data_IF_062525542598
#
_entry.id   IF_062525542598
#
_cell.length_a   1.000
_cell.length_b   1.000
_cell.length_c   1.000
_cell.angle_alpha   90.00
_cell.angle_beta   90.00
_cell.angle_gamma   90.00
#
_symmetry.space_group_name_H-M   'P 1'
#
loop_
_entity.id
_entity.type
_entity.pdbx_description
1 polymer ?
#
# COMPACT_ATOMS: atom_id res chain seq x y z
N UNK A 1 21.55 -9.41 8.31
CA UNK A 1 21.59 -10.98 8.04
C UNK A 1 20.18 -10.65 6.50
N UNK A 2 19.73 -9.37 6.46
CA UNK A 2 18.85 -8.81 5.37
C UNK A 2 19.63 -9.14 3.67
N UNK A 3 20.50 -8.01 4.28
CA UNK A 3 21.78 -8.02 2.75
C UNK A 3 22.20 -9.15 2.29
N UNK A 4 23.20 -9.56 3.61
CA UNK A 4 23.81 -11.04 3.25
C UNK A 4 22.52 -11.95 2.19
N UNK A 5 21.22 -11.68 2.53
CA UNK A 5 20.76 -12.65 2.12
C UNK A 5 19.99 -12.54 0.56
N UNK A 6 19.87 -11.31 0.35
CA UNK A 6 19.77 -10.40 -0.73
C UNK A 6 21.07 -11.15 -2.03
N UNK A 7 21.96 -10.85 -1.44
CA UNK A 7 23.66 -11.22 -1.96
C UNK A 7 23.41 -12.43 -2.21
N UNK A 8 23.48 -13.27 -1.15
CA UNK A 8 23.44 -14.89 -1.36
C UNK A 8 22.45 -15.18 -2.67
N UNK A 9 21.21 -15.26 -2.44
CA UNK A 9 19.98 -15.67 -3.24
C UNK A 9 19.77 -15.37 -4.61
N UNK A 10 20.05 -13.50 -4.56
CA UNK A 10 19.36 -13.22 -5.31
C UNK A 10 20.20 -12.79 -6.64
N UNK A 11 21.76 -12.48 -6.20
CA UNK A 11 22.79 -11.72 -7.39
C UNK A 11 23.87 -12.86 -7.00
N UNK A 12 24.14 -13.37 -8.54
CA UNK A 12 25.16 -14.08 -9.07
C UNK A 12 26.28 -13.58 -9.88
N UNK A 13 27.25 -13.40 -9.01
CA UNK A 13 28.47 -12.89 -10.16
C UNK A 13 29.63 -11.75 -9.85
N UNK A 14 30.33 -11.38 -10.79
CA UNK A 14 31.40 -10.47 -10.41
C UNK A 14 30.93 -8.71 -9.85
N UNK A 15 29.62 -8.67 -10.38
CA UNK A 15 29.01 -7.37 -9.94
C UNK A 15 28.28 -7.35 -8.40
N UNK A 16 28.40 -8.60 -7.97
CA UNK A 16 27.01 -9.03 -6.86
C UNK A 16 26.60 -8.40 -5.73
N UNK A 17 28.11 -7.40 -5.63
CA UNK A 17 27.96 -6.16 -4.96
C UNK A 17 27.77 -4.76 -5.15
N UNK A 18 27.63 -4.63 -5.91
CA UNK A 18 27.28 -3.11 -6.63
C UNK A 18 25.43 -3.55 -6.61
N UNK A 19 25.36 -4.67 -7.46
CA UNK A 19 23.69 -5.02 -7.78
C UNK A 19 22.98 -4.45 -6.20
N UNK A 20 23.59 -5.38 -4.94
CA UNK A 20 22.92 -5.39 -4.20
C UNK A 20 22.84 -4.33 -3.30
N UNK A 21 24.26 -3.01 -3.70
CA UNK A 21 23.52 -1.78 -2.88
C UNK A 21 22.68 -0.53 -3.56
N UNK A 22 23.03 -0.99 -5.06
CA UNK A 22 21.79 -0.77 -5.67
C UNK A 22 20.59 -0.66 -5.74
N UNK A 23 20.19 -2.07 -5.49
CA UNK A 23 18.61 -2.92 -4.62
C UNK A 23 18.37 -2.15 -3.75
N UNK A 24 19.31 -1.77 -2.93
CA UNK A 24 19.07 -1.30 -1.19
C UNK A 24 19.11 0.31 -1.47
N UNK A 25 19.68 0.53 -2.10
CA UNK A 25 19.36 2.45 -2.73
C UNK A 25 17.98 2.39 -3.06
N UNK A 26 17.35 1.90 -4.18
CA UNK A 26 16.24 1.14 -4.72
C UNK A 26 15.07 1.39 -3.46
N UNK A 27 15.20 0.40 -2.60
CA UNK A 27 14.45 -0.12 -1.93
C UNK A 27 14.35 1.23 -0.80
N UNK A 28 15.66 1.59 -0.31
CA UNK A 28 15.02 3.21 0.14
C UNK A 28 14.23 4.49 -0.20
N UNK A 29 14.68 4.40 -1.42
CA UNK A 29 14.02 5.34 -2.46
C UNK A 29 12.54 4.95 -2.64
N UNK A 30 12.06 3.77 -2.54
CA UNK A 30 10.68 3.38 -2.64
C UNK A 30 10.08 3.71 -1.24
N UNK A 31 10.63 3.42 -0.22
CA UNK A 31 10.40 3.55 1.58
C UNK A 31 9.80 4.81 1.48
N UNK A 32 10.90 6.10 1.10
CA UNK A 32 10.61 7.01 1.29
C UNK A 32 9.26 8.13 0.26
N UNK A 33 9.25 7.38 -0.93
CA UNK A 33 8.09 7.47 -1.79
C UNK A 33 7.01 7.21 -1.22
N UNK A 34 6.95 5.68 -0.73
CA UNK A 34 5.72 5.50 -0.03
C UNK A 34 5.03 5.97 1.21
N UNK A 35 6.20 6.66 1.94
CA UNK A 35 5.90 7.68 2.96
C UNK A 35 5.08 8.65 2.92
N UNK A 36 5.92 9.50 1.77
CA UNK A 36 5.65 11.10 1.29
C UNK A 36 4.16 10.52 0.68
N UNK A 37 3.72 9.64 -0.21
CA UNK A 37 2.52 9.30 -0.72
C UNK A 37 1.46 9.27 0.18
N UNK A 38 2.03 8.30 1.74
CA UNK A 38 0.97 9.06 2.82
C UNK A 38 0.71 10.09 3.73
N UNK A 39 1.84 10.54 3.74
CA UNK A 39 1.55 11.93 4.24
C UNK A 39 1.02 12.82 3.32
N UNK A 40 0.53 13.15 2.16
CA UNK A 40 0.19 13.52 1.16
C UNK A 40 -1.38 13.13 1.01
N UNK A 41 -1.63 11.70 1.03
CA UNK A 41 -2.82 11.10 1.26
C UNK A 41 -3.61 11.78 1.99
N UNK A 42 -2.70 11.54 3.37
CA UNK A 42 -3.70 12.16 4.82
C UNK A 42 -4.02 13.43 4.91
N UNK A 43 -2.86 14.43 4.41
CA UNK A 43 -3.24 15.84 4.08
C UNK A 43 -4.45 16.08 3.34
N UNK A 44 -4.55 15.18 2.12
CA UNK A 44 -5.66 15.98 1.21
C UNK A 44 -7.02 15.37 2.11
N UNK A 45 -7.20 14.08 2.84
CA UNK A 45 -8.41 13.69 3.54
C UNK A 45 -8.63 14.93 4.69
N UNK A 46 -7.86 15.15 5.39
CA UNK A 46 -7.74 16.58 6.04
C UNK A 46 -8.14 17.79 5.79
N UNK A 47 -7.50 17.97 4.43
CA UNK A 47 -8.40 19.59 4.03
C UNK A 47 -9.64 18.91 3.54
N UNK A 48 -10.33 17.80 2.62
CA UNK A 48 -11.20 17.76 2.71
C UNK A 48 -12.36 17.81 3.70
N UNK A 49 -12.12 17.44 4.62
CA UNK A 49 -13.33 16.55 5.60
C UNK A 49 -13.16 18.46 6.56
N UNK A 50 -11.90 18.68 7.22
CA UNK A 50 -11.82 19.82 8.27
C UNK A 50 -11.72 21.12 7.60
N UNK A 51 -11.24 21.28 6.10
CA UNK A 51 -10.92 22.53 5.33
C UNK A 51 -9.59 23.12 5.90
N UNK A 52 -8.86 22.13 6.15
CA UNK A 52 -7.79 22.32 7.02
C UNK A 52 -6.09 22.56 5.45
N UNK A 53 -5.01 23.85 5.67
CA UNK A 53 -4.21 23.84 5.11
C UNK A 53 -3.47 22.30 4.61
N UNK A 54 -2.96 22.12 3.25
CA UNK A 54 -1.94 21.01 3.10
C UNK A 54 -0.99 20.84 4.38
N UNK A 55 -0.14 21.81 4.53
CA UNK A 55 0.69 21.84 5.62
C UNK A 55 0.21 21.53 6.92
N UNK A 56 -1.16 21.66 7.56
CA UNK A 56 -1.14 21.36 8.89
C UNK A 56 -2.01 20.41 8.64
N UNK A 57 -2.22 19.66 8.15
CA UNK A 57 -2.72 18.19 8.03
C UNK A 57 -1.39 17.19 7.57
N UNK A 58 -0.76 17.63 6.93
CA UNK A 58 0.75 16.70 7.03
C UNK A 58 1.56 17.03 8.37
N UNK A 59 2.01 18.18 9.04
CA UNK A 59 2.17 17.88 10.54
C UNK A 59 1.54 17.11 11.43
N UNK A 60 -0.08 17.57 11.28
CA UNK A 60 -0.85 16.43 11.92
C UNK A 60 -1.00 14.90 11.99
N UNK A 61 -0.62 14.49 10.58
CA UNK A 61 -0.55 13.11 10.44
C UNK A 61 1.02 12.85 11.00
N UNK A 62 2.00 13.33 10.65
CA UNK A 62 3.51 13.25 11.28
C UNK A 62 3.29 13.12 12.76
N UNK A 63 2.61 13.63 13.72
CA UNK A 63 2.62 14.48 15.03
C UNK A 63 1.94 12.61 15.67
N UNK A 64 0.49 12.29 14.72
CA UNK A 64 0.15 11.13 15.24
C UNK A 64 0.63 10.27 14.74
N UNK A 65 1.32 9.74 13.79
CA UNK A 65 2.33 8.78 13.70
C UNK A 65 3.54 8.55 14.32
N UNK A 66 4.34 9.84 14.78
CA UNK A 66 5.13 9.57 16.06
C UNK A 66 4.17 9.35 17.16
N UNK A 67 3.78 9.53 17.51
CA UNK A 67 2.84 9.01 18.99
C UNK A 67 2.66 7.71 18.63
N UNK A 68 2.10 7.37 18.03
CA UNK A 68 1.86 5.77 17.88
C UNK A 68 3.29 4.55 17.49
N UNK A 69 4.25 5.54 17.16
CA UNK A 69 5.40 4.96 17.00
C UNK A 69 6.24 5.12 18.40
N UNK A 70 5.96 6.34 19.21
CA UNK A 70 6.66 6.12 20.29
C UNK A 70 6.17 5.51 21.66
N UNK A 71 4.91 5.30 21.64
CA UNK A 71 4.12 4.37 22.30
C UNK A 71 4.28 2.57 22.07
N UNK A 72 4.58 2.12 21.06
CA UNK A 72 5.72 1.10 20.57
C UNK A 72 4.48 0.39 20.01
N UNK A 73 5.20 -0.63 19.99
CA UNK A 73 4.19 -2.13 18.78
C UNK A 73 3.38 -2.50 19.48
N UNK A 74 3.03 -2.29 20.79
CA UNK A 74 1.74 -3.00 20.79
C UNK A 74 0.64 -2.01 20.29
N UNK A 75 0.99 -0.73 20.37
CA UNK A 75 -0.21 0.70 19.82
C UNK A 75 -0.46 0.39 18.25
N UNK A 76 0.68 0.12 17.99
CA UNK A 76 0.88 -0.01 16.24
C UNK A 76 -0.35 -1.25 15.86
N UNK A 77 0.11 -2.22 16.50
CA UNK A 77 -1.18 -3.75 16.61
C UNK A 77 -2.39 -3.56 16.53
N UNK A 78 -2.73 -2.56 17.43
CA UNK A 78 -3.87 -2.16 17.74
C UNK A 78 -4.52 -1.49 16.35
N UNK A 79 -3.90 0.02 16.38
CA UNK A 79 -3.96 1.03 14.75
C UNK A 79 -4.32 0.14 13.60
N UNK A 80 -3.08 -0.77 13.67
CA UNK A 80 -3.45 -1.39 12.23
C UNK A 80 -4.90 -2.68 12.47
N UNK A 81 -5.40 -3.28 13.38
CA UNK A 81 -6.23 -3.89 13.33
C UNK A 81 -7.55 -2.70 13.12
N UNK A 82 -7.53 -1.67 13.58
CA UNK A 82 -9.01 -0.43 13.83
C UNK A 82 -8.78 -0.18 11.63
N UNK A 83 -7.29 0.05 11.49
CA UNK A 83 -7.61 0.47 10.28
C UNK A 83 -7.89 -0.70 9.06
N UNK A 84 -7.53 -1.92 9.23
CA UNK A 84 -8.40 -3.25 8.65
C UNK A 84 -9.78 -3.21 8.53
N UNK A 85 -10.07 -3.14 10.04
CA UNK A 85 -11.59 -2.96 9.95
C UNK A 85 -12.11 -2.07 9.55
N UNK A 86 -11.84 -0.38 9.46
CA UNK A 86 -12.05 0.54 8.58
C UNK A 86 -12.05 0.60 7.37
N UNK A 87 -11.03 -0.08 6.79
CA UNK A 87 -10.93 -0.31 5.10
C UNK A 87 -11.83 -1.52 4.88
N UNK A 88 -12.35 -2.68 5.52
CA UNK A 88 -13.33 -3.33 5.33
C UNK A 88 -14.70 -2.47 4.98
N UNK A 89 -15.03 -1.48 6.11
CA UNK A 89 -16.05 -0.63 5.99
C UNK A 89 -16.34 -0.04 5.16
N UNK A 90 -15.22 0.70 4.74
CA UNK A 90 -15.53 1.64 3.56
C UNK A 90 -15.42 1.08 2.40
N UNK A 91 -14.80 -0.34 2.29
CA UNK A 91 -15.08 -1.07 1.11
C UNK A 91 -16.29 -1.74 0.75
N UNK A 92 -17.21 -1.99 1.88
CA UNK A 92 -18.70 -2.18 2.10
C UNK A 92 -19.82 -1.32 1.69
N UNK A 93 -19.31 0.06 2.09
CA UNK A 93 -19.94 1.23 1.74
C UNK A 93 -19.97 1.39 0.36
N UNK A 94 -18.73 1.42 -0.23
CA UNK A 94 -18.12 1.49 -1.77
C UNK A 94 -19.35 0.06 -2.67
N UNK A 95 -19.19 -0.91 -2.03
CA UNK A 95 -19.90 -1.79 -2.80
C UNK A 95 -21.46 -1.21 -2.79
N UNK A 96 -21.91 -1.06 -1.56
CA UNK A 96 -23.73 -0.50 -1.66
C UNK A 96 -23.93 0.37 -2.59
N UNK A 97 -23.14 1.45 -2.12
CA UNK A 97 -23.21 2.19 -3.20
C UNK A 97 -23.50 2.59 -4.87
N UNK A 98 -22.30 1.04 -5.10
CA UNK A 98 -22.13 0.87 -6.46
C UNK A 98 -23.19 -0.07 -6.93
N UNK A 99 -23.94 -0.79 -6.29
CA UNK A 99 -25.10 -1.32 -6.50
C UNK A 99 -26.18 -0.78 -6.63
N UNK A 100 -26.58 0.49 -5.68
CA UNK A 100 -27.51 1.13 -5.44
C UNK A 100 -27.70 2.16 -6.73
N UNK A 101 -26.04 2.97 -7.19
CA UNK A 101 -26.23 3.81 -8.26
C UNK A 101 -26.47 3.07 -9.78
N UNK A 102 -26.89 3.96 -10.68
CA UNK A 102 -27.35 3.82 -12.24
C UNK A 102 -25.70 3.22 -12.68
N UNK A 103 -25.66 2.01 -13.12
CA UNK A 103 -24.13 1.48 -13.95
C UNK A 103 -23.80 2.33 -15.07
N UNK A 104 -23.28 2.72 -15.22
CA UNK A 104 -22.37 3.56 -15.97
C UNK A 104 -22.03 2.70 -16.97
N UNK A 105 -21.94 3.02 -18.82
CA UNK A 105 -21.29 2.24 -19.79
C UNK A 105 -20.05 2.24 -19.39
N UNK A 106 -19.16 1.04 -19.53
CA UNK A 106 -17.29 0.99 -19.55
C UNK A 106 -17.07 1.80 -20.30
N UNK A 107 -15.78 2.35 -20.20
CA UNK A 107 -15.44 3.43 -21.19
C UNK A 107 -14.74 2.60 -22.24
N UNK A 108 -15.23 2.84 -23.58
CA UNK A 108 -14.44 2.06 -24.46
C UNK A 108 -13.62 2.91 -25.24
N UNK A 109 -12.89 3.93 -24.74
CA UNK A 109 -11.31 4.74 -25.00
C UNK A 109 -10.37 3.51 -24.27
N UNK A 110 -9.80 2.92 -24.43
CA UNK A 110 -8.67 2.16 -23.92
C UNK A 110 -7.23 3.14 -24.02
N UNK A 111 -6.90 3.40 -22.86
CA UNK A 111 -5.55 4.52 -22.66
C UNK A 111 -4.80 5.07 -23.34
N UNK A 112 -4.93 6.40 -22.98
CA UNK A 112 -3.46 7.55 -23.49
C UNK A 112 -2.39 6.66 -22.90
N UNK A 113 -1.40 6.44 -23.41
CA UNK A 113 -0.10 6.26 -23.16
C UNK A 113 0.62 6.63 -22.36
N UNK A 114 0.53 7.99 -22.01
CA UNK A 114 0.69 8.70 -21.05
C UNK A 114 0.77 8.33 -19.61
N UNK A 115 -1.11 7.70 -19.41
CA UNK A 115 -0.81 7.61 -18.06
C UNK A 115 -0.57 6.46 -17.75
N UNK A 116 0.24 5.27 -18.44
CA UNK A 116 1.11 4.01 -18.18
C UNK A 116 2.01 4.15 -17.23
N UNK A 117 2.81 5.50 -17.09
CA UNK A 117 3.64 5.15 -15.82
C UNK A 117 2.88 5.70 -14.50
N UNK A 118 1.64 6.45 -14.71
CA UNK A 118 0.69 6.57 -13.62
C UNK A 118 0.06 4.96 -13.00
N UNK A 119 -0.31 4.66 -13.54
CA UNK A 119 -0.84 2.99 -13.98
C UNK A 119 0.15 2.33 -12.79
N UNK A 120 0.89 1.79 -13.80
CA UNK A 120 2.64 1.39 -13.04
C UNK A 120 2.68 1.70 -11.63
N UNK A 121 2.72 2.97 -11.11
CA UNK A 121 3.35 3.49 -9.94
C UNK A 121 2.22 2.91 -8.60
N UNK A 122 0.47 3.12 -9.27
CA UNK A 122 0.02 3.17 -7.80
C UNK A 122 -0.33 1.57 -7.86
N UNK A 123 -0.48 0.78 -9.23
CA UNK A 123 -0.19 -1.07 -9.06
C UNK A 123 1.23 -1.25 -8.38
N UNK A 124 2.30 -0.90 -8.50
CA UNK A 124 3.23 -0.76 -7.76
C UNK A 124 3.39 -0.36 -6.08
N UNK A 125 2.82 0.89 -5.87
CA UNK A 125 2.55 0.93 -4.04
C UNK A 125 1.10 -0.02 -4.15
N UNK A 126 0.11 -0.17 -4.66
CA UNK A 126 -0.65 -1.14 -3.98
C UNK A 126 -0.24 -2.77 -3.76
N UNK A 127 0.56 -2.74 -4.82
CA UNK A 127 1.43 -4.14 -3.99
C UNK A 127 2.50 -4.39 -3.30
N UNK A 128 3.11 -3.00 -2.97
CA UNK A 128 4.29 -2.70 -2.27
C UNK A 128 3.94 -3.78 -0.84
N UNK A 129 4.18 -4.77 -0.50
CA UNK A 129 3.83 -5.71 0.63
C UNK A 129 5.25 -6.11 0.65
N UNK A 130 6.31 -5.78 0.47
CA UNK A 130 7.60 -6.36 0.45
C UNK A 130 8.38 -5.81 2.38
N UNK A 131 7.65 -4.30 2.42
CA UNK A 131 8.01 -4.27 4.04
C UNK A 131 7.36 -4.63 5.27
N UNK A 132 6.48 -5.29 4.78
CA UNK A 132 5.28 -6.33 6.16
C UNK A 132 5.89 -7.83 5.90
N UNK A 133 7.04 -7.99 5.19
CA UNK A 133 7.22 -9.79 5.32
C UNK A 133 8.32 -9.92 6.71
N UNK A 134 9.21 -9.11 7.25
CA UNK A 134 9.57 -8.88 8.27
C UNK A 134 8.97 -9.37 9.62
N UNK A 135 7.71 -8.53 9.57
CA UNK A 135 6.68 -8.67 10.46
C UNK A 135 6.04 -10.18 10.74
N UNK A 136 5.42 -10.86 9.62
CA UNK A 136 4.96 -12.20 9.04
C UNK A 136 6.12 -12.67 9.95
N UNK A 137 7.25 -12.91 9.28
CA UNK A 137 8.43 -13.94 9.63
C UNK A 137 8.62 -13.92 11.24
N UNK A 138 8.98 -12.65 12.08
CA UNK A 138 8.45 -12.76 13.21
C UNK A 138 7.43 -12.69 13.69
N UNK A 139 6.34 -12.91 13.97
CA UNK A 139 5.31 -13.14 13.74
C UNK A 139 4.69 -14.44 13.71
N UNK A 140 5.30 -15.25 13.04
CA UNK A 140 5.23 -16.66 13.01
C UNK A 140 6.43 -17.41 13.07
N UNK A 141 6.80 -16.83 14.05
CA UNK A 141 8.31 -17.63 14.83
C UNK A 141 9.13 -18.75 13.78
N UNK A 142 9.12 -18.27 12.61
CA UNK A 142 10.04 -18.80 11.57
C UNK A 142 9.36 -20.05 10.89
N UNK A 143 8.48 -20.78 11.09
CA UNK A 143 7.46 -21.60 10.28
C UNK A 143 7.70 -21.23 8.92
N UNK A 144 8.29 -21.80 7.87
CA UNK A 144 8.45 -21.44 6.52
C UNK A 144 7.22 -21.62 6.17
N UNK A 145 6.54 -23.21 6.30
CA UNK A 145 5.15 -23.13 5.53
C UNK A 145 4.06 -21.81 5.57
N UNK A 146 3.70 -22.18 7.22
CA UNK A 146 3.03 -20.74 7.37
C UNK A 146 3.39 -19.54 6.87
N UNK A 147 4.41 -19.47 7.04
CA UNK A 147 5.01 -17.82 6.36
C UNK A 147 4.75 -17.88 4.96
N UNK A 148 5.42 -18.81 4.27
CA UNK A 148 4.62 -18.47 2.49
C UNK A 148 2.94 -19.41 2.71
N UNK A 149 1.95 -19.63 3.30
CA UNK A 149 0.61 -19.65 3.16
C UNK A 149 0.25 -17.94 3.30
N UNK A 150 0.87 -17.25 4.31
CA UNK A 150 0.26 -16.28 5.02
C UNK A 150 0.52 -15.20 4.06
N UNK A 151 2.20 -14.95 3.07
CA UNK A 151 2.27 -13.94 2.18
C UNK A 151 1.41 -14.51 1.31
N UNK A 152 1.51 -15.79 0.55
CA UNK A 152 0.50 -15.68 -0.30
C UNK A 152 -0.72 -15.26 -0.65
N UNK A 153 -1.38 -15.86 0.53
CA UNK A 153 -3.05 -15.54 0.63
C UNK A 153 -3.00 -13.65 1.00
N UNK A 154 -2.40 -13.38 2.06
CA UNK A 154 -2.14 -12.13 2.17
C UNK A 154 -2.17 -11.36 0.84
N UNK A 155 -1.09 -11.32 0.01
CA UNK A 155 -1.02 -10.71 -1.34
C UNK A 155 -2.25 -11.02 -2.33
N UNK A 156 -2.57 -12.13 -2.16
CA UNK A 156 -3.75 -12.63 -2.97
C UNK A 156 -5.09 -12.05 -2.56
N UNK A 157 -5.41 -11.50 -1.30
CA UNK A 157 -6.55 -11.29 -0.77
C UNK A 157 -5.94 -9.65 -1.18
N UNK A 158 -4.90 -9.21 -1.32
CA UNK A 158 -4.53 -7.61 -1.76
C UNK A 158 -4.98 -7.45 -3.11
N UNK A 159 -4.72 -8.32 -3.68
CA UNK A 159 -4.77 -8.05 -5.58
C UNK A 159 -6.70 -8.14 -5.57
N UNK A 160 -7.40 -9.36 -5.09
CA UNK A 160 -8.42 -9.16 -5.38
C UNK A 160 -9.24 -7.94 -4.77
N UNK A 161 -9.12 -7.64 -3.84
CA UNK A 161 -9.51 -6.55 -2.79
C UNK A 161 -9.13 -4.94 -4.11
N UNK A 162 -7.59 -5.07 -4.85
CA UNK A 162 -7.61 -4.09 -5.24
C UNK A 162 -8.27 -3.77 -6.49
N UNK A 163 -8.71 -5.26 -7.30
CA UNK A 163 -9.38 -5.54 -8.57
C UNK A 163 -10.87 -5.01 -8.10
N UNK A 164 -11.42 -5.62 -7.25
CA UNK A 164 -12.67 -5.01 -6.52
C UNK A 164 -12.90 -3.77 -6.70
N UNK A 165 -12.02 -3.02 -6.01
CA UNK A 165 -12.11 -1.80 -5.99
C UNK A 165 -11.96 -0.88 -7.10
N UNK A 166 -11.05 -1.30 -8.02
CA UNK A 166 -11.15 -0.81 -9.17
C UNK A 166 -12.02 -1.00 -10.19
N UNK A 167 -12.65 -2.19 -10.18
CA UNK A 167 -14.11 -2.50 -11.02
C UNK A 167 -15.23 -1.96 -10.51
N UNK A 168 -15.22 -1.67 -9.32
CA UNK A 168 -17.11 -0.79 -8.46
C UNK A 168 -16.62 0.98 -8.53
N UNK A 169 -14.92 1.36 -8.83
CA UNK A 169 -14.71 2.62 -9.13
C UNK A 169 -15.02 3.00 -10.56
N UNK A 170 -14.75 2.05 -11.49
CA UNK A 170 -15.24 2.26 -12.82
C UNK A 170 -16.54 1.81 -13.01
N UNK A 171 -17.17 1.71 -12.42
CA UNK A 171 -18.99 0.87 -12.54
C UNK A 171 -19.41 2.33 -12.10
N UNK A 172 -18.79 3.23 -10.91
CA UNK A 172 -19.63 4.08 -10.32
C UNK A 172 -19.06 5.72 -10.75
N UNK A 173 -18.39 5.67 -11.22
CA UNK A 173 -17.37 6.87 -11.71
C UNK A 173 -17.83 7.98 -12.80
N UNK A 174 -18.93 6.88 -13.62
CA UNK A 174 -19.61 7.54 -15.17
C UNK A 174 -18.20 7.95 -16.04
N UNK A 175 -18.67 7.75 -17.19
CA UNK A 175 -17.45 8.39 -18.32
C UNK A 175 -17.14 9.63 -18.81
N UNK A 176 -17.02 10.56 -17.39
CA UNK A 176 -17.28 12.15 -17.62
C UNK A 176 -15.52 12.37 -18.04
#
# INVERSE_FOLDING_TARGET
QFIKCFENELFVGRFKKFATWVAFGLLGLSVVLNVSGFIAGAAAVFHAWFGLPNWAGMILYYILAASVIYFGMKLVGICEKISVGSMVAVIGILFVATLVSEISPLPTKFIATTNLVALYSMISFSLSAVMSVPQVVKGLQGDIKRIRGAIAAGTGINTGLILLITFMTLLGAGSD
#
